data_IF_392346499135
#
_entry.id   IF_392346499135
#
_cell.length_a   1.000
_cell.length_b   1.000
_cell.length_c   1.000
_cell.angle_alpha   90.00
_cell.angle_beta   90.00
_cell.angle_gamma   90.00
#
_symmetry.space_group_name_H-M   'P 1'
#
loop_
_entity.id
_entity.type
_entity.pdbx_description
1 polymer ?
#
# COMPACT_ATOMS: atom_id res chain seq x y z
N UNK A 1 7.26 0.51 1.40
CA UNK A 1 6.66 -0.32 2.29
C UNK A 1 7.22 -0.99 3.43
N UNK A 2 6.76 -0.60 4.61
CA UNK A 2 7.93 -0.74 6.03
C UNK A 2 7.82 -2.61 6.19
N UNK A 3 8.77 -3.05 6.90
CA UNK A 3 8.58 -4.26 7.41
C UNK A 3 7.67 -3.89 9.01
N UNK A 4 6.71 -4.71 9.93
CA UNK A 4 5.62 -4.94 10.60
C UNK A 4 6.18 -6.34 11.16
N UNK A 5 5.53 -6.16 12.55
CA UNK A 5 6.22 -6.65 13.63
C UNK A 5 4.64 -8.38 12.91
N UNK A 6 5.06 -9.62 13.22
CA UNK A 6 4.05 -10.60 12.98
C UNK A 6 3.18 -10.38 14.09
N UNK A 7 2.16 -10.78 13.62
CA UNK A 7 0.95 -11.50 14.65
C UNK A 7 1.19 -12.13 16.22
N UNK A 8 0.59 -11.62 17.13
CA UNK A 8 0.79 -12.07 17.97
C UNK A 8 -0.01 -13.72 18.30
N UNK A 9 -0.52 -13.52 17.71
CA UNK A 9 -1.39 -14.85 17.71
C UNK A 9 -1.47 -15.64 16.02
N UNK A 10 -0.91 -16.79 16.44
CA UNK A 10 -1.35 -18.15 15.26
C UNK A 10 -2.86 -18.73 14.91
N UNK A 11 -2.77 -19.20 13.79
CA UNK A 11 -3.85 -19.88 13.50
C UNK A 11 -4.68 -21.13 14.25
N UNK A 12 -4.27 -21.57 14.69
CA UNK A 12 -4.64 -22.78 16.10
C UNK A 12 -5.27 -21.35 16.89
N UNK A 13 -4.80 -20.48 17.59
CA UNK A 13 -6.13 -19.78 18.93
C UNK A 13 -7.17 -19.31 17.67
N UNK A 14 -7.36 -18.95 16.48
CA UNK A 14 -8.32 -18.73 15.80
C UNK A 14 -9.21 -20.17 15.24
N UNK A 15 -8.97 -20.95 15.13
CA UNK A 15 -9.03 -22.53 14.76
C UNK A 15 -10.54 -23.05 16.35
N UNK A 16 -9.61 -22.54 17.33
CA UNK A 16 -10.21 -22.65 19.01
C UNK A 16 -11.42 -21.73 19.02
N UNK A 17 -11.12 -20.72 18.88
CA UNK A 17 -12.27 -19.79 18.67
C UNK A 17 -13.60 -19.97 17.83
N UNK A 18 -13.07 -21.01 16.34
CA UNK A 18 -13.76 -20.99 15.70
C UNK A 18 -14.91 -22.41 15.99
N UNK A 19 -14.32 -22.88 16.48
CA UNK A 19 -14.63 -24.37 17.25
C UNK A 19 -15.50 -23.77 18.55
N UNK A 20 -15.22 -23.20 19.56
CA UNK A 20 -16.12 -22.53 20.42
C UNK A 20 -17.25 -21.66 20.26
N UNK A 21 -17.07 -21.18 18.87
CA UNK A 21 -18.85 -20.77 18.39
C UNK A 21 -19.22 -21.25 17.91
N UNK A 22 -18.90 -22.21 17.33
CA UNK A 22 -19.63 -23.55 16.70
C UNK A 22 -20.58 -24.39 18.03
N UNK A 23 -19.82 -24.57 18.61
CA UNK A 23 -20.40 -25.60 20.10
C UNK A 23 -21.48 -24.58 21.04
N UNK A 24 -21.69 -23.37 20.72
CA UNK A 24 -22.26 -22.50 21.34
C UNK A 24 -23.26 -22.57 20.65
N UNK A 25 -23.70 -22.57 19.14
CA UNK A 25 -24.65 -22.28 17.88
C UNK A 25 -24.83 -23.25 17.60
N UNK A 26 -25.25 -24.63 18.50
CA UNK A 26 -25.60 -25.49 17.88
C UNK A 26 -26.70 -25.79 17.41
N UNK A 27 -27.44 -24.92 16.91
CA UNK A 27 -28.47 -25.01 16.45
C UNK A 27 -28.84 -24.43 14.85
N UNK A 28 -27.35 -24.53 14.57
CA UNK A 28 -27.55 -24.24 12.70
C UNK A 28 -26.44 -25.08 12.31
N UNK A 29 -27.11 -26.12 11.27
CA UNK A 29 -26.58 -26.99 10.32
C UNK A 29 -25.56 -26.81 9.45
N UNK A 30 -25.06 -25.65 9.43
CA UNK A 30 -23.98 -24.76 8.81
C UNK A 30 -22.39 -25.38 9.12
N UNK A 31 -22.49 -25.82 10.15
CA UNK A 31 -21.18 -26.28 11.11
C UNK A 31 -20.55 -27.37 11.00
N UNK A 32 -21.78 -28.39 9.94
CA UNK A 32 -21.04 -29.83 10.35
C UNK A 32 -19.95 -30.26 9.65
N UNK A 33 -19.32 -29.68 8.73
CA UNK A 33 -17.91 -30.22 8.05
C UNK A 33 -17.19 -29.63 9.09
N UNK A 34 -16.74 -29.01 9.88
CA UNK A 34 -15.93 -28.27 10.72
C UNK A 34 -15.62 -28.95 12.02
N UNK A 35 -16.78 -28.91 12.39
CA UNK A 35 -16.68 -30.04 13.57
C UNK A 35 -16.75 -31.48 13.46
N UNK A 36 -17.26 -32.28 12.07
CA UNK A 36 -16.54 -33.48 11.29
C UNK A 36 -15.11 -33.39 11.65
N UNK A 37 -14.23 -32.46 10.91
CA UNK A 37 -13.12 -32.10 10.85
C UNK A 37 -12.16 -31.75 12.29
N UNK A 38 -12.75 -31.66 13.50
CA UNK A 38 -12.47 -31.46 14.61
C UNK A 38 -12.55 -32.36 14.95
N UNK A 39 -13.55 -33.33 15.35
CA UNK A 39 -13.84 -34.23 16.08
C UNK A 39 -12.47 -35.45 15.52
N UNK A 40 -12.35 -35.57 14.10
CA UNK A 40 -11.70 -36.38 13.55
C UNK A 40 -10.08 -35.99 13.54
N UNK A 41 -9.78 -35.02 14.33
CA UNK A 41 -8.31 -34.35 14.50
C UNK A 41 -7.93 -34.23 13.59
N UNK A 42 -8.63 -33.43 12.12
CA UNK A 42 -8.09 -33.20 10.50
C UNK A 42 -8.11 -31.61 10.55
N UNK A 43 -8.79 -30.62 11.30
CA UNK A 43 -8.62 -29.44 11.08
C UNK A 43 -7.38 -28.54 11.51
N UNK A 44 -7.40 -28.88 13.03
CA UNK A 44 -6.02 -28.22 13.48
C UNK A 44 -4.95 -28.48 12.70
N UNK A 45 -4.38 -29.96 12.56
CA UNK A 45 -3.01 -30.24 11.88
C UNK A 45 -3.13 -29.90 10.68
N UNK A 46 -4.28 -29.74 9.75
CA UNK A 46 -4.38 -29.14 8.56
C UNK A 46 -3.76 -27.48 8.88
N UNK A 47 -4.35 -26.83 9.06
CA UNK A 47 -3.92 -25.22 9.29
C UNK A 47 -2.88 -25.13 10.11
N UNK A 48 -2.56 -26.04 11.01
CA UNK A 48 -0.47 -25.60 11.60
C UNK A 48 0.04 -25.90 10.24
N UNK A 49 0.03 -26.86 9.61
CA UNK A 49 1.07 -26.81 8.39
C UNK A 49 0.47 -25.86 7.34
N UNK A 50 -0.37 -25.48 7.13
CA UNK A 50 -0.74 -24.28 6.36
C UNK A 50 0.08 -23.09 6.76
N UNK A 51 0.34 -22.82 8.03
CA UNK A 51 1.16 -21.60 8.45
C UNK A 51 2.35 -21.96 8.72
N UNK A 52 2.85 -22.87 9.21
CA UNK A 52 4.36 -23.25 8.72
C UNK A 52 4.89 -23.08 7.46
N UNK A 53 4.23 -23.57 6.77
CA UNK A 53 4.37 -23.97 5.06
C UNK A 53 4.71 -22.28 4.66
N UNK A 54 3.34 -21.27 4.61
CA UNK A 54 3.50 -20.18 4.77
C UNK A 54 4.89 -19.19 5.47
N UNK A 55 4.94 -19.59 6.60
CA UNK A 55 6.61 -18.86 7.55
C UNK A 55 7.65 -19.41 7.29
N UNK A 56 7.96 -20.91 6.56
CA UNK A 56 8.88 -20.93 5.75
C UNK A 56 9.38 -20.70 4.42
N UNK A 57 8.18 -20.10 3.83
CA UNK A 57 7.81 -19.54 2.24
C UNK A 57 8.81 -17.81 2.74
N UNK A 58 8.42 -17.44 3.78
CA UNK A 58 8.78 -16.22 4.36
C UNK A 58 8.92 -14.97 3.36
N UNK A 59 10.03 -14.54 2.85
CA UNK A 59 10.59 -13.45 1.89
C UNK A 59 10.48 -14.04 0.88
N UNK A 60 9.97 -15.05 0.26
CA UNK A 60 9.63 -16.05 -1.05
C UNK A 60 8.78 -16.34 -0.87
N UNK A 61 7.55 -15.60 -0.77
CA UNK A 61 5.68 -16.28 -0.82
C UNK A 61 5.89 -17.15 -2.25
N UNK A 62 6.38 -16.69 -3.14
CA UNK A 62 6.46 -17.14 -4.64
C UNK A 62 7.15 -19.00 -4.46
N UNK A 63 7.37 -18.87 -4.06
CA UNK A 63 7.92 -20.82 -3.95
C UNK A 63 6.69 -21.60 -3.50
N UNK A 64 5.80 -20.79 -2.27
CA UNK A 64 4.81 -21.47 -2.07
C UNK A 64 3.86 -21.53 -2.98
N UNK A 65 3.37 -19.85 -3.82
CA UNK A 65 2.86 -19.77 -5.02
C UNK A 65 2.71 -21.02 -5.85
N UNK A 66 4.21 -21.64 -6.28
CA UNK A 66 4.27 -21.89 -7.69
C UNK A 66 3.87 -23.77 -7.04
N UNK A 67 3.95 -23.95 -5.71
CA UNK A 67 3.38 -25.66 -5.50
C UNK A 67 1.86 -25.31 -5.00
N UNK A 68 1.22 -24.34 -5.36
CA UNK A 68 -0.39 -24.29 -4.76
C UNK A 68 -1.10 -25.30 -5.49
N UNK A 69 -2.19 -25.67 -5.55
CA UNK A 69 -3.01 -25.54 -6.33
C UNK A 69 -4.47 -24.93 -6.12
N UNK A 70 -4.60 -24.10 -6.96
CA UNK A 70 -6.41 -23.79 -7.00
C UNK A 70 -7.42 -24.72 -6.83
N UNK A 71 -8.06 -24.44 -5.66
CA UNK A 71 -9.29 -25.06 -5.27
C UNK A 71 -9.91 -23.76 -4.94
N UNK A 72 -11.78 -24.98 -5.17
CA UNK A 72 -12.67 -24.18 -4.57
C UNK A 72 -12.92 -24.34 -3.23
N UNK A 73 -12.27 -25.30 -2.46
CA UNK A 73 -12.55 -26.09 -1.46
C UNK A 73 -11.02 -26.09 -0.38
N UNK A 74 -11.52 -26.27 0.49
CA UNK A 74 -10.19 -26.72 1.85
C UNK A 74 -10.74 -27.81 2.88
N UNK A 75 -10.03 -28.93 2.36
CA UNK A 75 -10.57 -30.27 3.83
C UNK A 75 -12.27 -30.51 3.00
N UNK A 76 -12.90 -29.87 2.07
CA UNK A 76 -14.00 -30.08 1.78
C UNK A 76 -14.87 -29.03 2.29
N UNK A 77 -14.65 -27.96 2.85
CA UNK A 77 -14.86 -26.56 3.58
C UNK A 77 -14.47 -26.11 2.04
N UNK A 78 -16.09 -25.67 1.45
CA UNK A 78 -16.27 -24.72 0.26
C UNK A 78 -15.71 -23.34 0.64
N UNK A 79 -15.15 -22.71 -0.20
CA UNK A 79 -14.27 -21.09 -0.54
C UNK A 79 -15.63 -20.46 0.10
N UNK A 80 -16.67 -20.38 -0.15
CA UNK A 80 -17.64 -19.75 0.25
C UNK A 80 -17.76 -19.99 1.82
N UNK A 81 -17.93 -20.80 2.00
CA UNK A 81 -17.55 -20.85 3.92
C UNK A 81 -16.18 -20.69 4.31
N UNK A 82 -15.29 -20.48 4.08
CA UNK A 82 -13.71 -20.19 4.05
C UNK A 82 -13.96 -18.47 4.52
N UNK A 83 -14.58 -17.31 3.26
CA UNK A 83 -14.84 -16.68 3.24
C UNK A 83 -15.82 -15.69 4.54
N UNK A 84 -16.96 -16.89 4.81
CA UNK A 84 -18.27 -16.50 5.99
C UNK A 84 -17.12 -16.83 7.23
N UNK A 85 -16.22 -17.97 7.21
CA UNK A 85 -15.46 -17.42 8.66
C UNK A 85 -14.77 -16.30 8.66
N UNK A 86 -14.01 -16.29 7.51
CA UNK A 86 -13.18 -14.66 7.76
C UNK A 86 -13.94 -13.45 8.33
N UNK A 87 -15.32 -13.51 7.67
CA UNK A 87 -15.99 -11.69 7.49
C UNK A 87 -16.54 -12.20 9.36
N UNK A 88 -16.01 -12.97 10.03
CA UNK A 88 -17.14 -13.19 11.21
C UNK A 88 -15.63 -13.35 12.44
N UNK A 89 -14.68 -13.74 12.06
CA UNK A 89 -13.72 -13.59 12.80
C UNK A 89 -13.14 -12.90 12.78
N UNK A 90 -13.01 -11.53 11.74
CA UNK A 90 -12.36 -10.99 11.65
C UNK A 90 -13.01 -9.64 11.05
N UNK A 91 -14.51 -9.57 11.87
CA UNK A 91 -15.50 -8.29 11.63
C UNK A 91 -14.61 -7.32 12.68
N UNK A 92 -15.59 -6.20 12.71
CA UNK A 92 -15.27 -4.69 13.05
C UNK A 92 -15.03 -4.95 14.52
N UNK A 93 -16.00 -6.07 15.07
CA UNK A 93 -15.66 -6.31 16.77
C UNK A 93 -14.89 -7.00 17.01
N UNK A 94 -14.26 -7.40 16.49
CA UNK A 94 -13.30 -8.74 16.38
C UNK A 94 -12.00 -8.18 17.40
N UNK A 95 -11.70 -8.74 17.91
CA UNK A 95 -10.32 -8.59 18.90
C UNK A 95 -8.93 -9.10 17.88
N UNK A 96 -9.40 -9.82 17.08
CA UNK A 96 -7.84 -10.38 16.14
C UNK A 96 -7.99 -9.39 15.23
N UNK A 97 -9.22 -8.96 14.93
CA UNK A 97 -9.04 -7.67 13.78
C UNK A 97 -8.42 -6.24 14.52
N UNK A 98 -8.38 -6.06 15.75
CA UNK A 98 -7.98 -5.05 16.58
C UNK A 98 -6.66 -5.01 16.71
N UNK A 99 -6.20 -6.64 16.76
CA UNK A 99 -4.89 -7.05 17.32
C UNK A 99 -4.18 -6.95 15.96
N UNK A 100 -4.53 -7.25 14.79
CA UNK A 100 -3.64 -6.79 13.34
C UNK A 100 -3.34 -5.23 13.29
N UNK A 101 -4.68 -4.07 13.74
CA UNK A 101 -4.76 -3.31 13.44
C UNK A 101 -3.83 -2.51 14.53
N UNK A 102 -3.27 -2.78 15.57
CA UNK A 102 -2.59 -2.65 16.39
C UNK A 102 -0.83 -2.76 15.55
N UNK A 103 -0.65 -3.60 15.02
CA UNK A 103 0.67 -3.72 13.83
C UNK A 103 1.24 -2.53 13.03
N UNK A 104 0.31 -1.80 12.72
CA UNK A 104 0.13 -0.37 11.92
C UNK A 104 -0.19 0.77 12.59
N UNK A 105 0.07 1.20 13.51
CA UNK A 105 -0.43 2.25 14.33
C UNK A 105 -0.57 3.49 13.96
N UNK A 106 0.37 3.76 12.89
CA UNK A 106 0.48 5.33 12.26
C UNK A 106 0.28 5.54 10.96
N UNK A 107 0.74 4.18 10.03
CA UNK A 107 0.36 4.54 8.51
C UNK A 107 0.03 3.41 7.79
N UNK A 108 -0.59 3.07 6.33
CA UNK A 108 -0.27 2.20 5.93
C UNK A 108 0.53 1.37 5.54
N UNK A 109 1.40 -0.01 6.03
CA UNK A 109 2.81 -0.18 5.42
C UNK A 109 2.77 -0.15 3.97
N UNK A 110 2.17 -0.66 3.16
CA UNK A 110 2.69 -0.16 1.91
C UNK A 110 2.39 0.81 1.22
N UNK A 111 1.78 2.25 1.81
CA UNK A 111 2.04 3.11 0.87
C UNK A 111 2.25 4.34 1.78
N UNK A 112 2.67 4.04 3.05
CA UNK A 112 2.93 5.47 4.10
C UNK A 112 1.27 6.27 4.21
N UNK A 113 0.05 6.00 3.69
CA UNK A 113 -0.80 6.68 4.34
C UNK A 113 -1.25 6.80 5.38
N UNK A 114 -1.25 8.20 6.30
CA UNK A 114 -1.45 8.06 7.53
C UNK A 114 -2.83 7.86 7.71
N UNK A 115 -3.69 7.26 8.65
CA UNK A 115 -4.76 6.63 9.25
C UNK A 115 -5.76 7.65 9.66
N UNK A 116 -5.19 9.19 9.58
CA UNK A 116 -6.08 9.96 9.88
C UNK A 116 -7.04 10.71 8.50
N UNK A 117 -6.45 10.09 7.27
CA UNK A 117 -6.78 9.73 5.79
C UNK A 117 -7.21 8.89 5.14
N UNK A 118 -6.88 8.10 5.70
CA UNK A 118 -7.28 6.91 5.31
C UNK A 118 -8.00 5.58 6.17
N UNK A 119 -8.70 4.86 5.38
CA UNK A 119 -9.91 4.03 6.38
C UNK A 119 -8.95 2.74 6.62
N UNK A 120 -8.83 2.65 7.38
CA UNK A 120 -8.14 0.72 7.73
C UNK A 120 -8.92 -0.35 7.07
N UNK A 121 -8.25 -1.37 6.64
CA UNK A 121 -8.81 -2.19 6.20
C UNK A 121 -8.19 -3.73 6.40
N UNK A 122 -8.09 -4.71 6.11
CA UNK A 122 -7.15 -6.56 6.40
C UNK A 122 -7.32 -6.64 4.92
N UNK A 123 -6.12 -6.89 4.26
CA UNK A 123 -5.92 -7.00 3.20
C UNK A 123 -5.46 -8.68 3.35
N UNK A 124 -5.66 -9.38 2.43
CA UNK A 124 -5.10 -11.07 2.01
C UNK A 124 -4.17 -10.57 1.21
N UNK A 125 -2.67 -11.18 1.70
CA UNK A 125 -1.49 -10.97 0.48
C UNK A 125 -1.69 -11.96 -0.38
N UNK A 126 -1.81 -13.34 0.15
CA UNK A 126 -2.25 -14.02 -0.90
C UNK A 126 -3.95 -14.20 -1.05
N UNK A 127 -4.80 -13.84 -1.93
CA UNK A 127 -6.06 -13.60 -2.06
C UNK A 127 -6.78 -14.96 -1.62
N UNK A 128 -8.03 -14.80 -0.61
CA UNK A 128 -9.00 -15.51 -0.42
C UNK A 128 -9.96 -16.19 -1.82
N UNK A 129 -9.86 -15.38 -2.18
CA UNK A 129 -10.52 -15.62 -4.01
C UNK A 129 -9.62 -16.81 -4.82
N UNK A 130 -8.56 -16.91 -4.08
CA UNK A 130 -7.69 -17.77 -5.30
C UNK A 130 -7.30 -18.99 -4.65
N UNK A 131 -6.69 -18.88 -3.17
CA UNK A 131 -6.21 -19.53 -1.95
C UNK A 131 -7.31 -19.76 -0.51
N UNK A 132 -8.16 -20.26 -0.92
CA UNK A 132 -9.31 -20.23 0.73
C UNK A 132 -8.34 -20.31 1.63
N UNK A 133 -7.58 -21.49 1.17
CA UNK A 133 -6.61 -21.84 2.74
C UNK A 133 -6.42 -21.12 3.47
N UNK A 134 -6.10 -19.93 2.94
CA UNK A 134 -5.42 -18.64 3.48
C UNK A 134 -6.52 -17.35 4.09
N UNK A 135 -7.42 -17.99 4.03
CA UNK A 135 -8.55 -16.94 4.29
C UNK A 135 -8.44 -16.45 5.52
N UNK A 136 -8.44 -17.10 6.29
CA UNK A 136 -8.39 -16.66 7.93
C UNK A 136 -7.20 -17.31 8.44
N UNK A 137 -5.90 -17.37 7.64
CA UNK A 137 -4.34 -17.01 8.67
C UNK A 137 -4.12 -15.62 8.62
N UNK A 138 -3.68 -15.65 10.11
CA UNK A 138 -3.22 -14.32 10.87
C UNK A 138 -2.06 -13.85 9.80
N UNK A 139 -0.89 -14.52 9.55
CA UNK A 139 0.24 -13.73 8.87
C UNK A 139 0.30 -13.98 7.46
N UNK A 140 -1.04 -14.09 6.69
CA UNK A 140 -1.90 -13.73 5.79
C UNK A 140 -2.27 -12.41 5.41
N UNK A 141 -3.11 -12.10 6.78
CA UNK A 141 -3.89 -10.61 7.30
C UNK A 141 -2.92 -9.49 7.58
N UNK A 142 -2.93 -8.34 6.57
CA UNK A 142 -2.03 -7.47 6.65
C UNK A 142 -3.21 -5.93 6.73
N UNK A 143 -2.76 -5.25 7.99
CA UNK A 143 -3.65 -4.01 7.87
C UNK A 143 -2.89 -2.93 6.98
N UNK A 144 -4.03 -2.72 6.05
CA UNK A 144 -3.67 -1.86 4.88
C UNK A 144 -4.61 -0.30 4.70
N UNK A 145 -4.27 0.39 3.88
CA UNK A 145 -5.39 1.11 3.53
C UNK A 145 -6.19 0.52 2.30
N UNK A 146 -7.59 1.37 2.31
CA UNK A 146 -8.91 1.00 1.27
C UNK A 146 -8.20 0.86 -0.01
N UNK A 147 -7.83 2.08 -0.55
CA UNK A 147 -6.50 2.18 -1.97
C UNK A 147 -6.06 1.15 -1.97
N UNK A 148 -5.08 0.51 -1.24
CA UNK A 148 -3.80 -0.42 -1.35
C UNK A 148 -4.71 -1.58 -1.54
N UNK A 149 -5.50 -2.15 -0.97
CA UNK A 149 -6.17 -3.36 -0.82
C UNK A 149 -7.10 -3.17 -1.92
N UNK A 150 -7.97 -2.39 -2.20
CA UNK A 150 -8.60 -2.09 -3.70
C UNK A 150 -7.70 -2.12 -5.22
N UNK A 151 -6.82 -2.14 -4.85
CA UNK A 151 -6.07 -1.75 -6.02
C UNK A 151 -5.30 -3.02 -6.46
N UNK A 152 -4.73 -3.43 -5.05
CA UNK A 152 -4.12 -4.97 -5.38
C UNK A 152 -5.50 -6.20 -5.09
N UNK A 153 -6.63 -6.09 -4.69
CA UNK A 153 -7.76 -7.33 -5.41
C UNK A 153 -7.01 -8.45 -5.27
N UNK A 154 -7.38 -9.03 -6.45
CA UNK A 154 -7.17 -10.76 -6.11
C UNK A 154 -5.63 -10.70 -7.17
N UNK A 155 -5.00 -9.46 -7.86
CA UNK A 155 -3.83 -9.68 -8.49
C UNK A 155 -2.83 -10.80 -7.45
N UNK A 156 -1.78 -11.51 -7.83
CA UNK A 156 -1.26 -12.87 -7.77
C UNK A 156 -0.26 -12.50 -8.90
N UNK A 157 1.46 -12.77 -8.59
CA UNK A 157 2.66 -12.37 -9.38
C UNK A 157 2.66 -14.37 -9.24
N UNK A 158 2.58 -14.94 -10.28
CA UNK A 158 2.88 -16.75 -11.01
C UNK A 158 4.17 -16.48 -11.37
N UNK A 159 4.93 -15.22 -12.20
CA UNK A 159 6.57 -15.16 -12.42
C UNK A 159 7.32 -14.89 -11.03
N UNK A 160 8.40 -15.63 -11.57
CA UNK A 160 9.85 -15.19 -10.31
C UNK A 160 9.81 -13.57 -9.99
N UNK A 161 9.89 -13.05 -11.80
CA UNK A 161 9.61 -11.66 -11.19
C UNK A 161 8.70 -10.84 -11.05
N UNK A 162 7.70 -11.29 -10.40
CA UNK A 162 6.21 -11.24 -9.97
C UNK A 162 6.46 -11.39 -8.76
N UNK A 163 7.22 -11.54 -7.50
CA UNK A 163 7.20 -11.84 -6.34
C UNK A 163 6.09 -11.19 -5.60
N UNK A 164 5.61 -12.07 -4.79
CA UNK A 164 4.53 -11.19 -3.92
C UNK A 164 5.57 -10.32 -2.64
N UNK A 165 5.29 -9.52 -2.58
CA UNK A 165 5.35 -8.61 -0.93
C UNK A 165 4.81 -8.53 0.38
N UNK A 166 5.36 -9.59 1.43
CA UNK A 166 4.25 -9.25 3.06
C UNK A 166 5.33 -8.24 3.44
N UNK A 167 4.52 -7.33 4.28
CA UNK A 167 5.28 -6.36 4.99
C UNK A 167 5.75 -7.34 6.77
N UNK A 168 5.25 -8.34 6.61
CA UNK A 168 5.68 -9.07 8.29
C UNK A 168 7.30 -9.61 7.87
N UNK A 169 7.63 -10.19 6.56
CA UNK A 169 8.56 -10.50 6.63
C UNK A 169 9.83 -9.34 5.69
N UNK A 170 9.56 -8.90 4.60
CA UNK A 170 9.75 -7.76 3.47
C UNK A 170 9.74 -6.42 3.85
N UNK A 171 10.78 -5.44 3.51
CA UNK A 171 11.04 -3.93 3.61
C UNK A 171 11.50 -3.78 2.20
N UNK A 172 10.93 -2.71 1.75
CA UNK A 172 11.25 -1.94 0.88
C UNK A 172 11.39 -0.59 1.02
N UNK A 173 12.68 -0.06 0.96
CA UNK A 173 12.63 2.07 1.18
C UNK A 173 12.78 2.11 -0.23
N UNK A 174 11.61 2.99 -0.19
CA UNK A 174 11.09 3.40 -2.14
C UNK A 174 12.00 4.52 -2.21
N UNK A 175 11.89 5.39 -1.58
CA UNK A 175 12.62 6.86 -1.61
C UNK A 175 13.85 7.20 -2.48
N UNK A 176 15.03 6.32 -2.34
CA UNK A 176 16.46 6.65 -3.33
C UNK A 176 15.55 5.89 -5.10
N UNK A 177 15.06 5.38 -5.33
CA UNK A 177 14.39 4.53 -6.43
C UNK A 177 13.40 5.37 -7.38
N UNK A 178 13.21 6.55 -6.46
CA UNK A 178 11.60 7.27 -6.88
C UNK A 178 12.10 8.70 -7.62
N UNK A 179 11.33 9.17 -8.80
CA UNK A 179 12.10 10.32 -9.57
C UNK A 179 10.56 10.92 -9.59
N UNK A 180 10.11 12.25 -9.88
CA UNK A 180 9.60 13.00 -10.31
C UNK A 180 9.01 13.21 -11.80
N UNK A 181 8.25 13.36 -12.70
CA UNK A 181 8.54 13.81 -14.03
C UNK A 181 7.69 14.95 -13.75
N UNK A 182 7.78 16.37 -14.47
CA UNK A 182 6.68 17.42 -14.43
C UNK A 182 6.59 17.58 -15.45
N UNK A 183 5.46 18.06 -16.43
CA UNK A 183 5.22 18.19 -18.18
C UNK A 183 4.03 19.05 -17.66
N UNK A 184 3.71 20.32 -18.87
CA UNK A 184 3.09 21.12 -19.47
C UNK A 184 1.94 20.18 -20.53
N UNK A 185 1.00 19.97 -20.31
CA UNK A 185 -0.30 19.81 -21.16
C UNK A 185 -1.39 20.66 -21.11
N UNK A 186 -1.30 21.46 -22.20
CA UNK A 186 -2.64 22.46 -22.08
C UNK A 186 -1.83 24.10 -21.56
N UNK A 187 -3.09 24.06 -20.50
CA UNK A 187 -2.70 24.86 -19.58
C UNK A 187 -2.79 24.53 -17.94
N UNK A 188 -1.97 22.98 -17.90
CA UNK A 188 -2.08 22.47 -17.03
C UNK A 188 -0.63 21.57 -16.85
N UNK A 189 -0.24 21.59 -15.22
CA UNK A 189 1.19 20.72 -15.38
C UNK A 189 0.48 18.96 -14.68
N UNK A 190 1.47 18.35 -15.27
CA UNK A 190 1.15 16.80 -15.34
C UNK A 190 2.21 16.46 -14.33
N UNK A 191 2.39 15.70 -13.31
CA UNK A 191 3.38 15.15 -12.36
C UNK A 191 2.93 13.57 -12.78
N UNK A 192 4.35 13.35 -12.80
CA UNK A 192 4.65 11.80 -12.35
C UNK A 192 5.69 10.74 -11.63
N UNK A 193 5.21 10.45 -10.30
CA UNK A 193 6.04 9.82 -9.78
C UNK A 193 6.37 8.51 -9.85
N UNK A 194 7.29 8.35 -10.49
CA UNK A 194 7.86 6.72 -11.25
C UNK A 194 9.25 6.35 -10.46
N UNK A 195 9.37 4.93 -11.12
CA UNK A 195 10.44 4.41 -10.62
C UNK A 195 11.34 4.62 -11.16
N UNK A 196 13.05 4.85 -10.45
CA UNK A 196 13.80 5.27 -11.86
C UNK A 196 14.54 4.17 -12.75
N UNK A 197 15.25 4.01 -13.81
CA UNK A 197 15.03 3.30 -14.39
C UNK A 197 16.36 2.07 -14.37
N UNK A 198 16.20 0.81 -14.42
CA UNK A 198 16.77 0.12 -13.72
C UNK A 198 18.53 0.18 -13.65
N UNK A 199 18.99 0.51 -14.87
CA UNK A 199 20.76 0.87 -15.12
C UNK A 199 20.90 1.80 -13.82
N UNK A 200 19.53 2.89 -13.44
CA UNK A 200 20.26 3.98 -12.56
C UNK A 200 20.09 3.61 -11.09
N UNK A 201 19.19 2.36 -10.79
CA UNK A 201 18.78 1.70 -9.12
C UNK A 201 19.85 1.14 -8.79
N UNK A 202 20.85 0.95 -9.79
CA UNK A 202 21.78 0.07 -8.80
C UNK A 202 21.36 -2.12 -8.44
N UNK A 203 19.70 -1.99 -8.45
CA UNK A 203 19.81 -3.24 -7.41
C UNK A 203 19.91 -4.64 -9.12
N UNK A 204 19.84 -5.27 -7.76
CA UNK A 204 19.68 -6.50 -9.06
C UNK A 204 18.73 -6.87 -10.25
N UNK A 205 18.69 -7.09 -11.23
CA UNK A 205 17.71 -6.99 -11.96
C UNK A 205 16.44 -7.83 -11.78
N UNK A 206 16.36 -8.65 -11.24
CA UNK A 206 15.29 -9.42 -10.81
C UNK A 206 14.61 -9.17 -9.32
N UNK A 207 15.11 -8.42 -8.78
CA UNK A 207 14.69 -7.00 -7.37
C UNK A 207 14.11 -6.43 -7.92
N UNK A 208 14.77 -5.52 -8.74
CA UNK A 208 13.86 -4.46 -9.80
C UNK A 208 12.77 -4.91 -9.99
N UNK A 209 12.64 -5.93 -11.20
CA UNK A 209 11.23 -6.30 -11.46
C UNK A 209 10.38 -6.66 -10.46
N UNK A 210 10.75 -7.81 -9.59
CA UNK A 210 9.67 -7.62 -8.31
C UNK A 210 9.02 -6.31 -7.93
N UNK A 211 9.89 -5.14 -7.47
CA UNK A 211 9.93 -4.08 -7.10
C UNK A 211 8.95 -3.41 -7.77
N UNK A 212 9.09 -3.36 -9.23
CA UNK A 212 8.01 -2.49 -10.49
C UNK A 212 6.87 -3.35 -10.35
N UNK A 213 6.91 -4.18 -10.47
CA UNK A 213 5.73 -5.20 -10.33
C UNK A 213 4.45 -4.71 -8.79
N UNK A 214 5.22 -4.61 -8.25
CA UNK A 214 4.86 -4.20 -6.81
C UNK A 214 4.40 -2.71 -6.96
N UNK A 215 4.98 -2.36 -7.08
CA UNK A 215 4.84 -0.34 -7.51
C UNK A 215 3.40 -0.07 -7.99
N UNK A 216 3.77 -0.55 -9.64
CA UNK A 216 3.10 -0.06 -10.80
C UNK A 216 1.60 -1.30 -10.70
N UNK A 217 2.31 -2.35 -10.65
CA UNK A 217 0.59 -3.42 -10.97
C UNK A 217 -0.10 -4.01 -9.67
N UNK A 218 0.82 -4.32 -9.36
CA UNK A 218 -0.26 -4.31 -7.64
C UNK A 218 -0.75 -3.63 -6.89
N UNK A 219 0.02 -2.56 -6.37
CA UNK A 219 -0.57 -1.44 -5.49
C UNK A 219 -0.30 -0.27 -6.13
N UNK A 220 0.00 0.03 -7.50
CA UNK A 220 -0.61 0.76 -8.47
C UNK A 220 -0.22 2.52 -7.55
N UNK A 221 1.26 2.25 -6.74
CA UNK A 221 1.95 3.60 -6.37
C UNK A 221 2.56 4.94 -6.80
N UNK A 222 2.25 4.25 -7.92
CA UNK A 222 2.82 5.46 -9.34
C UNK A 222 1.97 6.54 -9.38
N UNK A 223 0.67 5.84 -9.67
CA UNK A 223 -0.77 6.43 -9.62
C UNK A 223 -1.28 7.28 -8.57
N UNK A 224 -0.83 6.36 -7.29
CA UNK A 224 -1.24 7.21 -5.99
C UNK A 224 -0.58 8.51 -5.58
N UNK A 225 0.86 8.29 -5.65
CA UNK A 225 1.91 9.49 -5.34
C UNK A 225 1.79 10.48 -6.63
N UNK A 226 1.83 10.22 -7.55
CA UNK A 226 1.41 11.22 -9.04
C UNK A 226 0.00 12.19 -8.51
N UNK A 227 -1.09 11.58 -8.24
CA UNK A 227 -1.77 11.77 -8.10
C UNK A 227 -1.93 13.44 -6.42
N UNK A 228 -1.28 12.52 -5.23
CA UNK A 228 -0.79 13.10 -3.84
C UNK A 228 -0.29 14.35 -5.03
N UNK A 229 0.79 14.45 -5.84
CA UNK A 229 1.88 15.12 -5.65
C UNK A 229 1.27 16.38 -6.64
N UNK A 230 0.39 15.79 -7.20
CA UNK A 230 -0.38 17.39 -8.11
C UNK A 230 -1.61 17.78 -7.26
N UNK A 231 -2.28 16.89 -6.63
CA UNK A 231 -3.45 18.06 -5.98
C UNK A 231 -3.03 18.68 -4.72
N UNK A 232 -2.24 17.61 -3.64
CA UNK A 232 -1.85 18.32 -2.47
C UNK A 232 -0.41 19.69 -2.33
N UNK A 233 0.66 19.26 -3.79
CA UNK A 233 1.80 19.44 -3.57
C UNK A 233 1.78 20.63 -4.60
N UNK A 234 1.42 19.92 -5.63
CA UNK A 234 1.64 21.62 -6.85
C UNK A 234 0.67 22.50 -6.20
N UNK A 235 -0.38 22.81 -6.12
CA UNK A 235 -1.65 23.54 -6.10
C UNK A 235 -0.92 24.32 -4.69
N UNK A 236 -0.79 23.34 -3.50
CA UNK A 236 -0.16 24.12 -2.10
C UNK A 236 1.11 25.22 -2.52
N UNK A 237 2.10 24.46 -3.22
CA UNK A 237 2.81 25.14 -3.85
C UNK A 237 3.22 26.88 -4.73
N UNK A 238 1.55 26.58 -5.95
CA UNK A 238 1.31 27.91 -6.62
C UNK A 238 0.30 28.17 -5.46
N UNK A 239 -0.34 28.03 -4.47
CA UNK A 239 -0.85 28.93 -3.68
C UNK A 239 -0.27 29.83 -2.68
N UNK A 240 1.20 28.91 -1.91
CA UNK A 240 2.11 29.42 -1.43
C UNK A 240 2.74 30.77 -2.16
N UNK A 241 3.32 30.38 -3.69
CA UNK A 241 3.74 31.50 -4.38
C UNK A 241 2.74 32.54 -5.03
N UNK A 242 1.88 32.39 -4.76
CA UNK A 242 0.38 33.46 -5.03
C UNK A 242 0.59 34.65 -4.19
N UNK A 243 0.67 34.28 -2.71
CA UNK A 243 0.75 34.96 -1.39
C UNK A 243 1.97 36.14 -1.48
N UNK A 244 3.25 35.73 -2.13
CA UNK A 244 4.36 36.19 -2.13
C UNK A 244 4.67 37.53 -2.81
N UNK A 245 3.51 37.60 -3.87
CA UNK A 245 3.55 38.60 -4.47
C UNK A 245 4.32 38.84 -6.08
N UNK A 246 4.98 39.91 -6.61
CA UNK A 246 5.68 39.72 -7.77
C UNK A 246 6.57 38.50 -7.94
N UNK A 247 6.66 37.36 -8.26
CA UNK A 247 7.88 36.32 -8.12
C UNK A 247 8.67 36.22 -9.65
N UNK A 248 9.57 36.61 -9.90
CA UNK A 248 10.13 36.62 -10.99
C UNK A 248 10.68 35.55 -11.25
N UNK A 249 10.82 34.26 -12.34
CA UNK A 249 11.11 33.34 -12.98
C UNK A 249 12.42 33.09 -11.88
N UNK A 250 13.62 33.65 -11.46
CA UNK A 250 14.97 33.90 -11.04
C UNK A 250 14.42 33.66 -10.01
N UNK A 251 13.61 33.98 -9.08
CA UNK A 251 13.45 33.85 -7.66
C UNK A 251 12.78 32.59 -7.54
N UNK A 252 11.70 31.72 -8.36
CA UNK A 252 11.62 30.93 -8.23
C UNK A 252 12.25 29.65 -8.55
N UNK A 253 13.63 29.75 -9.16
CA UNK A 253 14.65 28.54 -9.57
C UNK A 253 15.07 29.35 -8.12
N UNK A 254 15.77 30.13 -7.85
CA UNK A 254 16.64 30.41 -6.46
C UNK A 254 15.83 30.12 -5.08
N UNK A 255 14.50 30.34 -4.95
CA UNK A 255 13.90 29.34 -3.70
C UNK A 255 13.60 28.06 -3.91
N UNK A 256 13.26 27.13 -4.77
CA UNK A 256 13.16 25.63 -5.02
C UNK A 256 14.48 25.33 -5.04
N UNK A 257 15.23 25.92 -5.22
CA UNK A 257 16.87 25.15 -4.80
C UNK A 257 17.12 25.25 -3.54
N UNK A 258 17.21 26.28 -2.66
CA UNK A 258 17.21 26.73 -1.18
C UNK A 258 16.42 25.41 -0.52
N UNK A 259 15.02 25.42 -1.18
CA UNK A 259 14.09 24.18 -0.21
C UNK A 259 14.30 22.61 -0.57
N UNK A 260 15.40 22.63 -1.46
CA UNK A 260 15.25 21.12 -1.85
C UNK A 260 16.49 20.53 -1.00
N UNK A 261 17.90 21.92 -0.87
CA UNK A 261 18.70 21.15 -0.27
C UNK A 261 19.15 20.74 1.19
N UNK A 262 18.00 21.25 1.69
CA UNK A 262 18.31 20.81 3.41
C UNK A 262 17.60 19.61 4.27
N UNK A 263 17.12 18.59 3.61
CA UNK A 263 16.49 17.82 3.57
C UNK A 263 16.24 16.16 3.42
N UNK A 264 16.78 16.41 1.83
CA UNK A 264 16.41 15.00 0.90
C UNK A 264 16.95 14.01 1.84
N UNK A 265 18.42 13.85 1.94
CA UNK A 265 18.75 12.47 2.25
C UNK A 265 18.44 11.80 3.73
N UNK A 266 18.01 13.33 4.99
CA UNK A 266 17.44 13.22 6.23
C UNK A 266 15.45 12.12 5.91
N UNK A 267 15.17 13.29 4.34
CA UNK A 267 13.48 11.99 4.46
C UNK A 267 14.12 10.81 4.16
N UNK A 268 14.83 10.45 3.03
CA UNK A 268 15.45 9.25 2.55
C UNK A 268 15.73 8.02 3.19
N UNK A 269 16.37 8.92 4.46
CA UNK A 269 17.16 7.40 5.95
C UNK A 269 15.61 6.93 6.89
N UNK A 270 14.37 8.25 6.69
CA UNK A 270 13.17 8.27 7.26
C UNK A 270 12.46 6.73 6.56
N UNK A 271 12.60 6.56 5.71
CA UNK A 271 11.86 5.23 4.93
C UNK A 271 10.40 5.73 4.66
N UNK A 272 9.85 6.26 5.09
CA UNK A 272 8.89 6.78 4.79
C UNK A 272 8.17 8.10 3.39
N UNK A 273 7.76 7.71 2.68
CA UNK A 273 6.99 8.62 1.73
C UNK A 273 6.07 9.40 2.31
N UNK A 274 6.46 10.59 2.29
CA UNK A 274 5.80 11.85 3.49
C UNK A 274 5.04 12.80 2.42
N UNK A 275 4.42 13.73 2.52
CA UNK A 275 4.58 14.87 1.61
C UNK A 275 5.45 15.81 1.48
N UNK A 276 6.49 15.94 2.43
CA UNK A 276 7.60 16.48 2.06
C UNK A 276 9.04 16.11 1.41
N UNK A 277 8.92 14.95 0.74
CA UNK A 277 9.53 14.26 0.28
C UNK A 277 8.95 14.40 -1.26
N UNK A 278 7.86 14.09 -1.34
CA UNK A 278 7.00 14.29 -2.47
C UNK A 278 7.03 15.81 -2.69
N UNK A 279 6.95 16.94 -2.39
CA UNK A 279 7.45 18.36 -2.37
C UNK A 279 8.96 18.37 -2.82
N UNK A 280 10.20 17.90 -1.93
CA UNK A 280 11.06 17.81 -2.73
C UNK A 280 11.53 17.29 -4.47
N UNK A 281 10.52 15.66 -4.18
CA UNK A 281 10.81 15.35 -5.78
C UNK A 281 9.77 16.37 -7.08
N UNK A 282 8.96 17.16 -6.55
CA UNK A 282 7.92 18.06 -7.57
C UNK A 282 8.85 19.46 -7.51
N UNK A 283 9.88 19.88 -6.46
CA UNK A 283 10.52 20.99 -6.90
C UNK A 283 11.57 20.59 -7.78
N UNK A 284 12.40 19.06 -7.53
CA UNK A 284 13.22 18.59 -8.41
C UNK A 284 12.98 18.87 -10.01
N UNK A 285 11.73 18.60 -10.23
CA UNK A 285 11.28 17.67 -11.39
C UNK A 285 11.10 19.37 -12.18
N UNK A 286 10.51 20.64 -11.15
CA UNK A 286 10.16 21.53 -11.92
C UNK A 286 11.41 22.56 -12.25
N UNK A 287 12.57 22.15 -11.78
CA UNK A 287 14.16 23.10 -12.00
C UNK A 287 14.62 22.43 -13.33
N UNK A 288 14.23 21.23 -13.76
CA UNK A 288 14.00 20.77 -15.21
C UNK A 288 13.04 20.81 -16.66
N UNK A 289 12.36 22.26 -16.12
CA UNK A 289 11.70 22.52 -17.06
C UNK A 289 12.02 23.88 -17.89
N UNK A 290 11.33 23.69 -19.38
CA UNK A 290 11.57 24.99 -19.96
C UNK A 290 10.95 26.07 -19.88
N UNK A 291 11.39 27.37 -20.33
CA UNK A 291 11.13 28.84 -19.98
C UNK A 291 9.60 28.78 -19.63
N UNK A 292 9.01 28.07 -21.01
CA UNK A 292 6.95 27.98 -20.81
C UNK A 292 6.51 27.83 -20.00
N UNK A 293 7.18 26.81 -18.62
CA UNK A 293 6.40 26.43 -17.66
C UNK A 293 6.36 27.77 -16.84
N UNK A 294 7.87 27.96 -16.89
CA UNK A 294 7.44 29.61 -15.76
C UNK A 294 6.63 30.41 -16.25
N UNK A 295 6.39 30.51 -17.55
CA UNK A 295 5.11 31.50 -17.83
C UNK A 295 3.77 30.99 -17.72
N UNK A 296 3.48 29.15 -17.39
CA UNK A 296 2.63 28.83 -17.11
C UNK A 296 2.41 28.95 -15.69
N UNK A 297 3.33 28.77 -14.74
CA UNK A 297 3.50 28.87 -13.16
C UNK A 297 2.72 30.67 -12.91
N UNK A 298 3.61 32.22 -13.59
CA UNK A 298 3.05 33.53 -13.47
C UNK A 298 1.67 33.31 -13.94
N UNK A 299 1.26 32.93 -15.11
CA UNK A 299 0.07 33.03 -15.29
C UNK A 299 -1.18 32.36 -14.41
N UNK A 300 -0.79 30.94 -13.41
CA UNK A 300 -1.76 30.26 -12.71
C UNK A 300 -1.67 31.22 -11.44
N UNK A 301 -0.34 32.16 -10.67
CA UNK A 301 -0.31 32.55 -10.24
C UNK A 301 -1.37 33.83 -10.29
N UNK A 302 -1.47 34.56 -11.10
CA UNK A 302 -2.27 35.87 -11.68
C UNK A 302 -3.47 35.18 -11.36
N UNK A 303 -4.12 33.97 -12.00
CA UNK A 303 -5.15 33.52 -11.98
C UNK A 303 -5.75 33.69 -10.36
N UNK A 304 -4.99 32.95 -9.98
CA UNK A 304 -5.17 32.83 -8.25
C UNK A 304 -5.28 34.26 -7.34
N UNK A 305 -4.66 35.16 -7.88
CA UNK A 305 -4.56 36.53 -7.13
C UNK A 305 -6.22 37.29 -7.34
N UNK A 306 -6.29 37.28 -8.61
CA UNK A 306 -7.81 37.52 -9.31
C UNK A 306 -8.76 36.43 -8.35
N UNK A 307 -8.56 35.41 -7.81
CA UNK A 307 -9.69 34.86 -7.26
C UNK A 307 -9.89 35.20 -5.95
N UNK A 308 -8.23 35.51 -5.45
CA UNK A 308 -8.46 35.82 -3.64
C UNK A 308 -9.13 37.34 -3.55
N UNK A 309 -8.84 38.28 -4.51
CA UNK A 309 -8.85 39.84 -4.51
C UNK A 309 -10.74 39.62 -4.77
N UNK A 310 -11.59 38.81 -5.43
CA UNK A 310 -12.92 38.95 -5.41
C UNK A 310 -13.65 38.11 -4.16
N UNK A 311 -13.00 37.52 -3.24
CA UNK A 311 -13.32 36.55 -2.38
C UNK A 311 -13.45 37.53 -1.06
N UNK A 312 -12.55 38.65 -1.11
CA UNK A 312 -12.36 39.30 -0.06
C UNK A 312 -13.36 40.77 -0.29
N UNK A 313 -14.26 40.48 -1.16
CA UNK A 313 -15.40 41.52 -1.60
C UNK A 313 -16.62 40.83 -0.91
N UNK A 314 -16.86 40.06 -0.45
CA UNK A 314 -18.02 39.44 -0.17
C UNK A 314 -17.82 38.45 1.31
#
# INVERSE_FOLDING_TARGET
MKKISSPSFCIAKVIDEIVGYMEQNQGNNKSGIIRELHESNRLLPYFNKIESDYLDAGENLQSLISKLEQSDEVLGIEKSKMKELYKTFYSSESSFRRDLYKLTPRCCPICDAEWGYATHTLDHILPESIFPQFAILPINLVSTCYRCNHSKNSIVGYLESQGVLNPYFNSVNLLPYLKCYTYIKGDDFITHIQLKNESVVGLDPLKYKRLRFFYEEVYKLNEAYSEVARVSVLNSLIDTLSELGDVTNDFIKGDFQSLIMDDKEDLISKGVVTLEFLKVLVLESLQDLEVEAYDLINRMLQERRQMSEVQDIF
#
